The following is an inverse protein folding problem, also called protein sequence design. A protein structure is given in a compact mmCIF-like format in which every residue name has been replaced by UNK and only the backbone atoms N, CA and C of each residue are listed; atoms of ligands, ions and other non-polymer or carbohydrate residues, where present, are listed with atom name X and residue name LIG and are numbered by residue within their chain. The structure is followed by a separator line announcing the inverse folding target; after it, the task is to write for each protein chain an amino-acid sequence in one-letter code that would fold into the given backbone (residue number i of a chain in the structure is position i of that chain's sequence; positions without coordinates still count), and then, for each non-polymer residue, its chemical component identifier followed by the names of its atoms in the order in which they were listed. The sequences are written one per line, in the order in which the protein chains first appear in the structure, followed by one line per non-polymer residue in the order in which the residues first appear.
data_IF_200604636885
#
_entry.id   IF_200604636885
#
_cell.length_a   1.000
_cell.length_b   1.000
_cell.length_c   1.000
_cell.angle_alpha   90.00
_cell.angle_beta   90.00
_cell.angle_gamma   90.00
#
_symmetry.space_group_name_H-M   'P 1'
#
loop_
_entity.id
_entity.type
_entity.pdbx_description
1 polymer ?
#
# COMPACT_ATOMS: atom_id res chain seq x y z
N UNK A 1 -2.78 -3.74 13.14
CA UNK A 1 -2.71 -4.16 11.65
C UNK A 1 -3.38 -2.88 10.60
N UNK A 2 -2.70 -2.04 10.39
CA UNK A 2 -3.37 -0.92 9.65
C UNK A 2 -4.01 -0.78 8.28
N UNK A 3 -4.98 -0.24 7.76
CA UNK A 3 -5.80 -0.75 6.23
C UNK A 3 -5.98 0.66 5.68
N UNK A 4 -5.76 1.00 4.73
CA UNK A 4 -6.10 1.87 3.75
C UNK A 4 -7.09 1.60 2.39
N UNK A 5 -8.31 1.88 2.03
CA UNK A 5 -8.68 1.89 0.87
C UNK A 5 -8.80 3.03 -0.06
N UNK A 6 -7.86 2.72 -1.06
CA UNK A 6 -7.50 3.74 -1.89
C UNK A 6 -8.60 3.79 -3.34
N UNK A 7 -8.91 4.94 -4.27
CA UNK A 7 -9.99 5.08 -5.64
C UNK A 7 -8.57 5.32 -6.52
N UNK A 8 -8.28 4.34 -7.45
CA UNK A 8 -7.36 4.60 -8.43
C UNK A 8 -7.76 4.33 -9.45
N UNK A 9 -7.32 3.42 -10.39
CA UNK A 9 -8.12 2.68 -11.44
C UNK A 9 -8.81 1.81 -10.89
N UNK A 10 -8.72 1.37 -10.18
CA UNK A 10 -9.51 0.41 -9.55
C UNK A 10 -9.55 0.81 -7.99
N UNK A 11 -10.17 -0.10 -7.08
CA UNK A 11 -10.35 0.01 -6.02
C UNK A 11 -9.50 -0.97 -5.10
N UNK A 12 -8.72 -0.10 -4.38
CA UNK A 12 -7.43 -1.21 -3.44
C UNK A 12 -7.33 -1.10 -2.28
N UNK A 13 -7.66 -2.56 -1.43
CA UNK A 13 -7.08 -2.41 -0.32
C UNK A 13 -5.84 -2.88 -0.02
N UNK A 14 -5.50 -1.73 1.04
CA UNK A 14 -4.19 -1.78 1.44
C UNK A 14 -4.33 -2.15 2.91
N UNK A 15 -3.26 -3.45 3.37
CA UNK A 15 -3.23 -3.62 4.69
C UNK A 15 -2.02 -4.24 5.03
N UNK A 16 -1.53 -2.76 6.52
CA UNK A 16 0.04 -3.73 6.65
C UNK A 16 -0.27 -4.72 8.08
N UNK A 17 0.36 -5.52 8.01
CA UNK A 17 0.12 -6.90 8.99
C UNK A 17 0.74 -6.36 10.30
N UNK A 18 0.23 -7.15 11.16
CA UNK A 18 1.25 -6.62 12.37
C UNK A 18 2.56 -7.32 12.56
N UNK A 19 3.26 -6.31 13.64
CA UNK A 19 4.63 -6.20 13.46
C UNK A 19 5.49 -7.63 14.05
N UNK A 20 4.64 -9.00 13.95
CA UNK A 20 5.66 -10.06 14.54
C UNK A 20 4.85 -11.55 13.24
N UNK A 21 4.55 -10.97 12.26
CA UNK A 21 3.91 -11.15 11.18
C UNK A 21 5.43 -11.53 10.47
N UNK A 22 5.85 -13.13 10.02
CA UNK A 22 6.74 -13.48 9.13
C UNK A 22 6.05 -13.51 7.95
N UNK A 23 6.68 -12.27 7.10
CA UNK A 23 6.56 -12.44 5.80
C UNK A 23 7.16 -12.73 4.92
N UNK A 24 8.24 -13.01 5.19
CA UNK A 24 9.34 -13.95 4.24
C UNK A 24 8.65 -15.57 4.46
N UNK A 25 8.16 -15.98 5.34
CA UNK A 25 7.23 -17.40 4.81
C UNK A 25 6.11 -16.68 4.32
N UNK A 26 5.80 -18.13 3.16
CA UNK A 26 4.45 -18.19 2.23
C UNK A 26 3.25 -17.65 3.19
N UNK A 27 2.67 -16.47 2.40
CA UNK A 27 1.26 -16.44 3.20
C UNK A 27 0.13 -16.87 2.19
N UNK A 28 -1.32 -17.59 2.57
CA UNK A 28 -2.33 -18.19 1.93
C UNK A 28 -3.32 -16.97 2.56
N UNK A 29 -4.40 -16.63 1.40
CA UNK A 29 -5.40 -16.00 1.89
C UNK A 29 -7.06 -17.29 1.40
N UNK A 30 -7.02 -17.61 2.79
CA UNK A 30 -7.81 -18.66 3.01
C UNK A 30 -9.93 -17.89 3.34
N UNK A 31 -10.39 -18.14 2.88
CA UNK A 31 -11.42 -17.97 3.05
C UNK A 31 -11.80 -19.13 4.47
N UNK A 32 -11.87 -18.38 5.26
CA UNK A 32 -12.69 -19.04 7.28
C UNK A 32 -14.44 -18.97 6.92
N UNK A 33 -14.98 -20.05 7.36
CA UNK A 33 -15.94 -20.50 7.57
C UNK A 33 -16.13 -19.62 9.34
N UNK A 34 -16.96 -18.64 8.75
CA UNK A 34 -17.29 -17.68 10.30
C UNK A 34 -16.36 -16.16 10.56
N UNK A 35 -15.15 -15.96 9.78
CA UNK A 35 -14.43 -14.86 9.60
C UNK A 35 -14.14 -14.68 8.19
N UNK A 36 -14.86 -14.05 7.60
CA UNK A 36 -14.90 -14.00 6.12
C UNK A 36 -13.66 -14.34 5.38
N UNK A 37 -12.33 -13.51 5.61
CA UNK A 37 -11.60 -13.84 4.72
C UNK A 37 -10.21 -14.08 6.18
N UNK A 38 -9.39 -14.82 6.65
CA UNK A 38 -8.32 -15.03 6.99
C UNK A 38 -6.89 -15.07 5.89
N UNK A 39 -6.05 -14.31 6.36
CA UNK A 39 -4.46 -14.47 6.28
C UNK A 39 -3.30 -14.63 7.34
N UNK A 40 -2.53 -15.97 6.46
CA UNK A 40 -1.93 -16.56 7.69
C UNK A 40 -0.23 -16.75 6.95
N UNK A 41 0.63 -17.05 7.61
CA UNK A 41 2.17 -17.08 7.07
C UNK A 41 2.32 -18.58 7.62
N UNK A 42 2.73 -19.40 6.89
CA UNK A 42 3.49 -21.11 6.85
C UNK A 42 4.96 -21.21 7.05
N UNK A 43 5.07 -21.76 8.30
CA UNK A 43 6.47 -22.03 8.28
C UNK A 43 6.46 -23.74 8.23
N UNK A 44 7.26 -24.19 7.32
CA UNK A 44 6.98 -25.90 7.24
C UNK A 44 6.05 -26.96 7.71
N UNK A 45 4.72 -26.08 6.84
CA UNK A 45 3.14 -26.82 7.33
C UNK A 45 2.40 -26.34 8.18
N UNK A 46 3.36 -25.23 9.35
CA UNK A 46 2.62 -25.10 10.56
C UNK A 46 2.06 -23.69 10.59
N UNK A 47 0.88 -23.24 10.81
CA UNK A 47 0.45 -21.81 10.76
C UNK A 47 1.20 -21.04 11.73
N UNK A 48 1.56 -20.15 11.66
CA UNK A 48 2.51 -19.32 12.75
C UNK A 48 2.13 -17.83 12.92
N UNK A 49 1.14 -17.62 12.01
CA UNK A 49 0.51 -16.02 12.30
C UNK A 49 -0.96 -16.13 11.74
N UNK A 50 -2.05 -15.51 11.81
CA UNK A 50 -3.34 -15.29 11.74
C UNK A 50 -3.67 -14.08 11.78
N UNK A 51 -4.32 -14.02 10.92
CA UNK A 51 -5.23 -12.34 10.94
C UNK A 51 -6.28 -11.72 9.78
N UNK A 52 -7.34 -11.38 10.32
CA UNK A 52 -8.64 -11.29 9.71
C UNK A 52 -8.62 -10.19 8.97
N UNK A 53 -9.17 -10.36 7.68
CA UNK A 53 -8.97 -9.33 6.51
C UNK A 53 -11.11 -8.56 6.58
N UNK A 54 -10.94 -7.37 6.20
CA UNK A 54 -12.14 -6.93 6.10
C UNK A 54 -13.39 -8.13 5.29
N UNK A 55 -14.16 -7.68 5.59
CA UNK A 55 -15.70 -8.33 4.83
C UNK A 55 -15.61 -7.94 3.34
N UNK A 56 -15.36 -8.70 2.31
CA UNK A 56 -15.81 -8.16 1.15
C UNK A 56 -14.79 -9.21 0.40
N UNK A 57 -14.62 -9.33 -1.58
CA UNK A 57 -14.23 -10.08 -2.23
C UNK A 57 -12.94 -8.87 -2.77
N UNK A 58 -11.84 -9.94 -2.88
CA UNK A 58 -10.66 -9.43 -3.12
C UNK A 58 -10.08 -10.01 -4.08
N UNK A 59 -9.06 -9.37 -4.61
CA UNK A 59 -7.69 -10.52 -5.69
C UNK A 59 -6.65 -9.67 -4.72
N UNK A 60 -5.92 -10.68 -4.60
CA UNK A 60 -4.21 -10.31 -4.09
C UNK A 60 -3.57 -9.45 -5.72
N UNK A 61 -2.85 -8.77 -5.45
CA UNK A 61 -1.99 -8.20 -6.05
C UNK A 61 -0.32 -8.12 -5.81
N UNK A 62 0.27 -7.67 -4.87
CA UNK A 62 1.49 -8.05 -4.54
C UNK A 62 1.50 -7.58 -3.31
N UNK A 63 2.98 -7.91 -2.84
CA UNK A 63 3.32 -7.27 -1.39
C UNK A 63 3.57 -5.76 -2.01
N UNK A 64 3.79 -4.97 -0.31
CA UNK A 64 4.39 -4.18 -0.60
C UNK A 64 5.63 -3.88 -0.99
N UNK A 65 6.77 -4.60 -0.44
CA UNK A 65 8.13 -4.04 -0.67
C UNK A 65 8.04 -5.70 -2.62
N UNK A 66 7.06 -5.56 -3.03
CA UNK A 66 7.22 -6.05 -4.53
C UNK A 66 6.33 -5.06 -5.36
N UNK A 67 6.06 -3.90 -4.52
CA UNK A 67 5.37 -3.05 -5.53
C UNK A 67 6.31 -2.01 -6.16
N UNK A 68 6.32 -2.30 -7.63
CA UNK A 68 7.67 -1.86 -9.10
C UNK A 68 6.66 -1.02 -9.51
N UNK A 69 7.24 -0.09 -9.93
CA UNK A 69 6.55 1.16 -11.02
C UNK A 69 5.94 0.02 -12.61
N UNK A 70 6.06 -1.16 -12.57
CA UNK A 70 5.35 -1.72 -13.64
C UNK A 70 4.04 -2.37 -12.90
N UNK A 71 4.29 -2.74 -11.90
CA UNK A 71 2.88 -3.31 -11.06
C UNK A 71 1.83 -2.12 -10.58
N UNK A 72 2.98 -0.95 -10.53
CA UNK A 72 2.06 0.40 -10.15
C UNK A 72 1.32 0.98 -11.44
N UNK A 73 2.09 0.88 -12.53
CA UNK A 73 1.43 1.28 -14.00
C UNK A 73 -0.02 0.95 -14.03
N UNK A 74 -0.24 -0.13 -13.50
CA UNK A 74 -1.37 -1.38 -13.99
C UNK A 74 -2.55 -0.59 -12.93
N UNK A 75 -2.22 0.13 -11.72
CA UNK A 75 -2.71 0.85 -10.67
C UNK A 75 -3.23 2.10 -10.60
N UNK A 76 -2.27 3.24 -10.92
CA UNK A 76 -2.64 4.58 -11.30
C UNK A 76 -2.88 4.44 -12.47
N UNK A 77 -3.86 5.84 -12.82
CA UNK A 77 -4.14 6.74 -13.64
C UNK A 77 -3.22 7.01 -14.61
N UNK A 78 -3.32 6.71 -15.75
CA UNK A 78 -2.09 7.25 -17.02
C UNK A 78 -2.65 8.92 -16.99
N UNK A 79 -2.25 9.75 -17.59
CA UNK A 79 -2.28 11.12 -17.67
C UNK A 79 -2.26 11.65 -19.27
N UNK A 80 -1.06 11.36 -19.49
CA UNK A 80 -0.34 11.70 -21.00
C UNK A 80 0.57 10.48 -21.23
N UNK A 81 0.68 10.70 -22.37
CA UNK A 81 1.79 9.50 -23.40
C UNK A 81 2.16 10.42 -24.85
N UNK A 82 3.38 10.33 -24.98
CA UNK A 82 4.36 11.15 -25.85
C UNK A 82 3.95 9.86 -27.11
N UNK A 83 3.64 9.84 -28.46
CA UNK A 83 3.45 9.40 -29.40
C UNK A 83 4.82 7.94 -29.72
N UNK A 84 5.47 7.98 -29.19
CA UNK A 84 6.72 7.30 -28.94
C UNK A 84 6.27 6.26 -27.61
N UNK A 85 5.68 6.35 -26.77
CA UNK A 85 5.05 5.73 -25.93
C UNK A 85 6.40 5.60 -24.66
N UNK A 86 7.69 6.57 -25.26
CA UNK A 86 8.68 6.11 -23.92
C UNK A 86 8.59 7.10 -23.07
N UNK A 87 7.57 8.48 -22.93
CA UNK A 87 7.31 9.07 -21.65
C UNK A 87 6.01 9.02 -21.13
N UNK A 88 6.10 7.75 -20.29
CA UNK A 88 4.16 8.54 -19.42
C UNK A 88 4.51 9.46 -18.34
N UNK A 89 2.85 9.96 -18.56
CA UNK A 89 2.57 10.85 -17.36
C UNK A 89 1.24 9.99 -16.44
N UNK A 90 1.74 9.93 -15.27
CA UNK A 90 0.60 9.90 -13.90
C UNK A 90 0.52 10.76 -13.20
N UNK A 91 -1.24 10.80 -12.56
CA UNK A 91 -1.67 11.45 -11.98
C UNK A 91 -1.16 11.89 -10.52
N UNK A 92 -0.73 13.40 -10.59
CA UNK A 92 -0.61 13.42 -8.82
C UNK A 92 -1.88 13.94 -8.06
N UNK A 93 -1.93 13.16 -7.02
CA UNK A 93 -3.06 12.74 -5.88
C UNK A 93 -2.93 13.91 -5.03
N UNK A 94 -2.02 14.67 -4.19
CA UNK A 94 -1.63 15.25 -3.90
C UNK A 94 -2.20 16.95 -4.36
N UNK A 95 -1.74 17.43 -5.80
CA UNK A 95 -2.25 18.46 -6.20
C UNK A 95 -3.25 18.67 -6.78
N UNK A 96 -4.54 19.69 -6.27
CA UNK A 96 -5.62 19.71 -6.84
C UNK A 96 -5.75 20.43 -8.31
N UNK A 97 -5.58 19.55 -9.41
CA UNK A 97 -4.93 20.22 -10.78
C UNK A 97 -4.58 19.52 -11.95
N UNK A 98 -3.58 19.91 -12.83
CA UNK A 98 -2.80 19.72 -13.79
C UNK A 98 -1.86 18.86 -13.40
N UNK A 99 -1.28 18.80 -12.30
CA UNK A 99 0.12 17.84 -11.48
C UNK A 99 0.40 16.54 -12.67
N UNK A 100 0.94 16.36 -12.73
CA UNK A 100 1.40 14.82 -13.54
C UNK A 100 2.97 14.72 -13.33
N UNK A 101 3.31 13.44 -12.19
CA UNK A 101 3.74 12.73 -12.29
C UNK A 101 4.81 11.50 -13.33
N UNK A 102 6.26 11.54 -13.47
CA UNK A 102 6.60 10.70 -14.19
C UNK A 102 6.85 9.26 -14.11
N UNK A 103 6.78 8.72 -12.71
CA UNK A 103 6.58 8.02 -12.10
C UNK A 103 5.37 7.36 -11.42
N UNK A 104 4.89 5.86 -12.08
CA UNK A 104 3.58 5.22 -11.77
C UNK A 104 3.57 4.65 -10.05
N UNK A 105 4.80 4.61 -10.03
CA UNK A 105 4.96 4.61 -8.43
C UNK A 105 5.23 5.43 -7.60
N UNK A 106 5.99 6.98 -7.82
CA UNK A 106 5.57 8.11 -7.43
C UNK A 106 3.61 8.44 -7.32
N UNK A 107 3.44 8.57 -8.66
CA UNK A 107 1.93 8.45 -8.26
C UNK A 107 0.85 7.43 -7.62
N UNK A 108 1.37 6.38 -7.40
CA UNK A 108 0.57 5.68 -6.41
C UNK A 108 0.99 6.17 -4.70
N UNK A 109 2.13 6.33 -4.37
CA UNK A 109 2.41 7.27 -3.07
C UNK A 109 2.28 8.19 -2.77
N UNK A 110 1.99 9.04 -3.86
CA UNK A 110 1.10 10.46 -3.85
C UNK A 110 -0.53 10.26 -3.81
N UNK A 111 -1.12 9.31 -3.93
CA UNK A 111 -2.43 8.72 -3.54
C UNK A 111 -2.57 8.30 -2.14
N UNK A 112 -1.40 7.46 -1.12
CA UNK A 112 -1.57 7.48 0.26
C UNK A 112 -1.19 8.99 0.65
N UNK A 113 -0.41 9.14 -0.16
CA UNK A 113 -0.38 10.70 1.01
C UNK A 113 -1.39 11.77 0.43
N UNK A 114 -2.28 12.06 -0.14
CA UNK A 114 -3.30 12.58 -0.61
C UNK A 114 -4.26 12.43 0.52
N UNK A 115 -4.29 11.19 1.41
CA UNK A 115 -4.99 10.46 1.86
C UNK A 115 -4.42 10.94 3.86
N UNK A 116 -3.49 11.87 3.63
CA UNK A 116 -2.86 11.78 5.00
C UNK A 116 -1.80 10.40 5.43
N UNK A 117 -1.69 9.74 5.04
CA UNK A 117 -1.06 8.60 5.12
C UNK A 117 0.32 8.73 4.33
N UNK A 118 1.56 7.91 5.33
CA UNK A 118 2.71 7.68 4.46
C UNK A 118 3.31 6.91 4.09
N UNK A 119 4.14 6.38 2.68
CA UNK A 119 4.62 4.91 2.62
C UNK A 119 6.22 4.77 3.16
N UNK A 120 6.82 3.69 3.76
CA UNK A 120 7.97 3.41 3.95
C UNK A 120 8.49 4.68 5.06
N UNK A 121 8.19 5.87 4.81
CA UNK A 121 9.32 6.87 5.62
C UNK A 121 8.15 7.72 6.26
N UNK A 122 8.03 8.55 7.27
CA UNK A 122 7.08 9.72 7.34
C UNK A 122 7.79 10.50 7.00
N UNK A 123 7.46 12.60 6.78
CA UNK A 123 7.52 13.44 6.47
C UNK A 123 8.68 13.85 7.75
N UNK A 124 8.45 13.81 9.21
CA UNK A 124 9.12 14.20 10.28
C UNK A 124 10.68 13.72 10.07
N UNK A 125 10.90 12.17 9.97
CA UNK A 125 12.54 12.39 9.66
C UNK A 125 13.52 13.24 9.15
N UNK A 126 12.39 13.72 8.23
CA UNK A 126 13.78 14.83 7.07
C UNK A 126 13.92 16.21 7.93
N UNK A 127 12.74 16.43 8.83
CA UNK A 127 12.40 17.57 9.88
C UNK A 127 14.16 17.79 10.16
N UNK A 128 14.84 19.13 10.10
CA UNK A 128 15.95 19.72 10.92
C UNK A 128 15.83 19.90 12.05
N UNK A 129 14.58 20.03 12.51
CA UNK A 129 14.17 20.30 14.27
C UNK A 129 13.67 18.98 14.54
N UNK A 130 14.02 18.73 15.65
CA UNK A 130 13.75 17.69 16.51
C UNK A 130 11.94 17.90 16.55
N UNK A 131 11.50 16.97 16.47
CA UNK A 131 9.76 16.70 16.15
C UNK A 131 9.57 16.46 17.73
N UNK A 132 8.06 17.39 17.72
CA UNK A 132 7.94 16.72 19.16
C UNK A 132 7.31 15.44 19.00
N UNK A 133 7.77 14.83 20.63
CA UNK A 133 7.34 12.87 20.43
C UNK A 133 5.84 12.66 19.90
N UNK A 134 5.26 13.33 20.53
CA UNK A 134 3.43 13.08 19.97
C UNK A 134 3.52 13.29 18.32
N UNK A 135 4.03 14.21 17.89
CA UNK A 135 4.19 14.52 16.85
C UNK A 135 4.35 13.49 15.63
N UNK A 136 5.56 12.93 16.12
CA UNK A 136 6.36 11.92 15.76
C UNK A 136 5.58 10.77 15.77
N UNK A 137 4.83 10.11 16.57
CA UNK A 137 3.97 8.96 16.89
C UNK A 137 2.93 8.90 16.04
N UNK A 138 2.37 10.03 16.54
CA UNK A 138 1.10 10.05 15.65
C UNK A 138 1.81 10.15 13.81
N UNK A 139 2.98 10.64 13.21
CA UNK A 139 3.33 10.41 11.90
C UNK A 139 3.38 9.03 11.81
N UNK A 140 4.64 8.27 12.52
CA UNK A 140 4.75 7.10 12.79
C UNK A 140 3.63 5.89 12.51
N UNK A 141 2.63 6.55 13.41
CA UNK A 141 1.17 5.64 13.54
C UNK A 141 0.20 5.26 11.88
N UNK A 142 0.81 6.85 10.82
CA UNK A 142 0.19 6.84 9.62
C UNK A 142 0.95 6.17 8.66
N UNK A 143 2.60 5.69 8.74
CA UNK A 143 3.35 4.97 8.34
C UNK A 143 3.15 3.91 7.65
N UNK A 144 2.73 3.48 6.49
CA UNK A 144 3.31 1.97 6.08
C UNK A 144 4.16 1.37 6.13
N UNK A 145 4.86 0.42 6.41
CA UNK A 145 5.74 -0.76 6.00
C UNK A 145 5.61 -1.21 4.95
N UNK A 146 6.24 -1.02 3.79
CA UNK A 146 6.34 -2.03 2.71
C UNK A 146 5.91 -3.92 2.76
N UNK A 147 7.55 -3.62 3.71
CA UNK A 147 7.39 -5.30 4.20
C UNK A 147 6.68 -6.04 4.73
N UNK A 148 6.37 -5.41 5.21
CA UNK A 148 5.05 -5.78 6.12
C UNK A 148 3.43 -5.28 5.29
N UNK A 149 3.07 -4.78 4.34
CA UNK A 149 2.01 -4.32 3.43
C UNK A 149 1.39 -5.43 2.12
N UNK A 150 0.75 -5.56 2.21
CA UNK A 150 -0.31 -6.33 1.17
C UNK A 150 -0.75 -5.42 0.30
N UNK A 151 -1.49 -5.73 -0.34
CA UNK A 151 -2.09 -5.04 -1.53
C UNK A 151 -3.34 -5.98 -2.39
N UNK A 152 -4.55 -5.23 -2.50
CA UNK A 152 -5.11 -6.01 -2.55
C UNK A 152 -6.11 -5.54 -3.87
N UNK A 153 -6.85 -5.73 -4.81
CA UNK A 153 -7.89 -5.02 -5.11
C UNK A 153 -9.51 -5.24 -5.40
N UNK A 154 -10.83 -4.60 -5.00
CA UNK A 154 -12.31 -4.93 -4.28
C UNK A 154 -12.51 -5.27 -5.56
N UNK A 155 -13.14 -6.05 -5.89
CA UNK A 155 -14.23 -6.81 -6.60
C UNK A 155 -15.52 -6.24 -6.58
#
# INVERSE_FOLDING_TARGET
MKKLELELKERLLIVEVPEHADMDCPFEILPNKGFKYLVFSQCKGNIISRFKMPDGDWKFICKGSELTEEVSKGLVKMTWIDDDAKLCKYKNYIISGSGSLSSALESFVSAIESQGWFWAKNDLTDSILAPDIDEWQEAESRTFNPEKTLIFKIL
#
